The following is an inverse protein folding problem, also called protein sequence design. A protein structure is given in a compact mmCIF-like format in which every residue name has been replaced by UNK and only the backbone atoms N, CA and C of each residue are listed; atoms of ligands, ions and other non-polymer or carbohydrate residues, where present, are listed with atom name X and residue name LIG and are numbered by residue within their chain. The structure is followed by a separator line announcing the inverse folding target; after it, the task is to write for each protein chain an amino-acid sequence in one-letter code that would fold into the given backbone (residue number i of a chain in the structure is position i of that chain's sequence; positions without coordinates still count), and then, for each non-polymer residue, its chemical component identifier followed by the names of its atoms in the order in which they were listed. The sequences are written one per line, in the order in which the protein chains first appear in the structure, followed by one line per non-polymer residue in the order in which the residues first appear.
data_IF_085793961925
#
_entry.id   IF_085793961925
#
_cell.length_a   1.000
_cell.length_b   1.000
_cell.length_c   1.000
_cell.angle_alpha   90.00
_cell.angle_beta   90.00
_cell.angle_gamma   90.00
#
_symmetry.space_group_name_H-M   'P 1'
#
loop_
_entity.id
_entity.type
_entity.pdbx_description
1 polymer ?
#
# COMPACT_ATOMS: atom_id res chain seq x y z
N UNK A 1 43.39 -52.24 -12.22
CA UNK A 1 42.83 -51.32 -12.89
C UNK A 1 41.91 -50.78 -11.90
N UNK A 2 41.73 -50.31 -10.71
CA UNK A 2 41.43 -48.65 -10.93
C UNK A 2 40.54 -48.02 -11.42
N UNK A 3 40.09 -47.48 -10.61
CA UNK A 3 39.86 -46.54 -9.31
C UNK A 3 38.75 -46.36 -9.64
N UNK A 4 37.25 -46.18 -8.37
CA UNK A 4 36.99 -44.93 -7.65
C UNK A 4 36.39 -45.44 -6.52
N UNK A 5 37.23 -45.52 -5.02
CA UNK A 5 36.82 -45.39 -3.33
C UNK A 5 37.32 -44.03 -3.28
N UNK A 6 36.94 -43.02 -1.95
CA UNK A 6 37.42 -41.67 -1.78
C UNK A 6 37.50 -40.90 -2.35
N UNK A 7 36.44 -39.54 -2.54
CA UNK A 7 36.49 -38.74 -1.49
C UNK A 7 35.44 -37.92 -0.89
N UNK A 8 35.42 -37.96 0.43
CA UNK A 8 35.02 -37.25 0.80
C UNK A 8 33.89 -36.29 1.16
N UNK A 9 33.11 -36.46 1.76
CA UNK A 9 32.77 -36.40 3.55
C UNK A 9 33.56 -34.58 3.49
N UNK A 10 33.01 -33.44 2.80
CA UNK A 10 33.34 -32.28 3.86
C UNK A 10 32.59 -30.93 2.80
N UNK A 11 31.18 -30.72 3.31
CA UNK A 11 30.91 -29.52 3.38
C UNK A 11 29.63 -29.38 4.05
N UNK A 12 29.53 -29.89 5.70
CA UNK A 12 28.51 -29.80 6.23
C UNK A 12 28.93 -28.82 7.53
N UNK A 13 30.18 -28.06 7.58
CA UNK A 13 30.50 -26.57 8.52
C UNK A 13 30.15 -25.59 7.80
N UNK A 14 29.62 -25.32 6.88
CA UNK A 14 29.17 -23.69 6.28
C UNK A 14 28.11 -23.32 5.74
N UNK A 15 27.09 -24.17 6.67
CA UNK A 15 25.51 -23.81 6.06
C UNK A 15 24.64 -23.60 7.40
N UNK A 16 25.29 -22.91 8.49
CA UNK A 16 24.65 -22.95 9.61
C UNK A 16 24.96 -21.34 10.07
N UNK A 17 26.10 -21.24 10.20
CA UNK A 17 25.98 -19.89 10.11
C UNK A 17 25.31 -18.56 9.26
N UNK A 18 25.62 -19.13 7.87
CA UNK A 18 24.92 -18.22 6.87
C UNK A 18 23.22 -18.33 7.02
N UNK A 19 22.40 -19.19 7.64
CA UNK A 19 21.38 -19.32 7.71
C UNK A 19 20.99 -18.72 8.72
N UNK A 20 21.30 -18.72 10.17
CA UNK A 20 21.52 -18.21 10.84
C UNK A 20 21.12 -16.67 10.93
N UNK A 21 22.11 -16.00 9.90
CA UNK A 21 22.43 -14.84 9.69
C UNK A 21 21.38 -14.03 9.00
N UNK A 22 20.88 -14.91 7.74
CA UNK A 22 19.99 -14.47 7.04
C UNK A 22 18.47 -14.92 7.87
N UNK A 23 18.04 -15.40 8.80
CA UNK A 23 17.16 -15.53 9.67
C UNK A 23 17.02 -14.42 10.90
N UNK A 24 17.87 -13.83 11.24
CA UNK A 24 18.58 -12.59 12.20
C UNK A 24 18.04 -11.34 10.87
N UNK A 25 18.90 -11.07 9.81
CA UNK A 25 18.31 -10.23 9.25
C UNK A 25 16.83 -10.15 8.76
N UNK A 26 15.82 -11.02 8.45
CA UNK A 26 14.87 -11.14 8.02
C UNK A 26 13.62 -11.03 9.30
N UNK A 27 14.49 -11.09 10.56
CA UNK A 27 13.35 -10.78 11.76
C UNK A 27 13.65 -9.18 12.27
N UNK A 28 15.07 -8.91 11.94
CA UNK A 28 15.30 -7.29 12.19
C UNK A 28 14.91 -6.30 11.11
N UNK A 29 14.70 -7.04 10.05
CA UNK A 29 13.81 -6.04 9.07
C UNK A 29 12.64 -6.26 9.28
N UNK A 30 11.76 -7.27 9.20
CA UNK A 30 10.13 -7.45 9.62
C UNK A 30 9.88 -6.35 11.11
N UNK A 31 10.87 -6.85 12.01
CA UNK A 31 10.54 -5.47 13.08
C UNK A 31 10.95 -4.06 13.04
N UNK A 32 11.66 -3.77 11.78
CA UNK A 32 12.23 -2.10 11.23
C UNK A 32 10.54 -1.81 10.83
N UNK A 33 10.18 -3.11 9.92
CA UNK A 33 8.78 -2.75 8.93
C UNK A 33 7.63 -2.54 10.15
N UNK A 34 7.82 -3.02 10.88
CA UNK A 34 6.70 -3.10 11.78
C UNK A 34 6.40 -1.63 12.91
N UNK A 35 8.20 -1.70 13.12
CA UNK A 35 8.23 0.29 13.84
C UNK A 35 7.83 1.26 13.45
N UNK A 36 8.25 1.42 11.90
CA UNK A 36 7.64 2.43 11.31
C UNK A 36 6.58 2.41 10.61
N UNK A 37 5.72 1.44 10.46
CA UNK A 37 4.36 1.51 9.67
C UNK A 37 3.50 1.25 10.92
N UNK A 38 3.19 0.40 12.39
CA UNK A 38 2.04 0.03 12.70
C UNK A 38 2.48 0.51 14.49
N UNK A 39 3.77 1.10 14.63
CA UNK A 39 3.88 1.64 16.09
C UNK A 39 3.26 2.87 16.48
N UNK A 40 2.15 3.61 16.72
CA UNK A 40 2.18 5.09 16.72
C UNK A 40 2.96 4.99 17.78
N UNK A 41 3.76 6.67 17.80
CA UNK A 41 5.08 7.31 18.73
C UNK A 41 4.24 8.61 19.27
N UNK A 42 4.63 9.40 20.39
CA UNK A 42 4.05 10.36 20.81
C UNK A 42 5.47 11.36 20.04
N UNK A 43 4.95 12.32 19.35
CA UNK A 43 6.02 13.63 19.08
C UNK A 43 5.28 14.47 19.24
N UNK A 44 5.60 15.77 19.38
CA UNK A 44 5.12 17.24 19.44
C UNK A 44 3.33 16.91 19.52
N UNK A 45 3.17 16.23 20.80
CA UNK A 45 1.59 16.04 21.50
C UNK A 45 0.87 15.29 20.16
N UNK A 46 1.28 14.56 19.01
CA UNK A 46 0.68 14.12 18.13
C UNK A 46 1.02 12.15 18.24
N UNK A 47 -0.34 11.97 18.23
CA UNK A 47 -0.01 10.33 18.10
C UNK A 47 -0.05 9.38 17.00
N UNK A 48 0.87 9.82 16.08
CA UNK A 48 1.63 9.10 14.84
C UNK A 48 2.51 8.46 14.85
N UNK A 49 2.09 7.42 13.34
CA UNK A 49 3.12 6.46 13.40
C UNK A 49 4.28 7.15 12.71
N UNK A 50 5.57 6.61 12.94
CA UNK A 50 6.50 7.04 12.42
C UNK A 50 7.30 7.55 11.43
N UNK A 51 6.30 6.62 9.89
CA UNK A 51 6.28 7.19 8.92
C UNK A 51 5.18 8.74 8.69
N UNK A 52 4.23 8.98 9.26
CA UNK A 52 3.61 9.87 9.62
C UNK A 52 4.33 11.34 10.17
N UNK A 53 4.98 10.89 11.14
CA UNK A 53 6.22 11.66 11.60
C UNK A 53 7.34 12.41 10.50
N UNK A 54 8.00 11.27 9.83
CA UNK A 54 9.03 11.58 8.72
C UNK A 54 8.21 12.39 7.45
N UNK A 55 6.99 12.21 7.41
CA UNK A 55 6.12 12.60 6.18
C UNK A 55 5.96 14.98 6.55
N UNK A 56 5.88 14.96 7.86
CA UNK A 56 5.23 15.88 8.28
C UNK A 56 6.79 16.79 8.38
N UNK A 57 7.71 15.84 8.96
CA UNK A 57 9.18 16.68 8.78
C UNK A 57 9.72 17.13 7.69
N UNK A 58 9.13 16.51 6.86
CA UNK A 58 9.57 16.53 5.36
C UNK A 58 8.77 18.34 4.77
N UNK A 59 7.07 18.24 4.95
CA UNK A 59 6.15 19.16 4.60
C UNK A 59 7.08 20.07 5.48
N UNK A 60 7.23 20.21 6.42
CA UNK A 60 7.03 22.00 7.37
C UNK A 60 8.67 22.40 6.85
N UNK A 61 9.60 21.41 5.97
CA UNK A 61 10.81 22.25 5.78
C UNK A 61 10.67 22.12 3.75
N UNK A 62 9.93 21.13 3.55
CA UNK A 62 9.72 21.33 1.95
C UNK A 62 8.83 21.95 1.15
N UNK A 63 7.43 22.08 1.89
CA UNK A 63 6.42 22.82 1.59
C UNK A 63 6.53 23.04 0.28
N UNK A 64 7.24 24.55 0.05
CA UNK A 64 7.22 24.92 -1.34
C UNK A 64 7.58 24.68 -2.43
N UNK A 65 8.49 23.19 -1.91
CA UNK A 65 8.95 22.86 -2.86
C UNK A 65 8.40 21.30 -3.53
N UNK A 66 7.43 20.63 -2.48
CA UNK A 66 6.06 19.59 -2.71
C UNK A 66 5.28 20.67 -3.53
N UNK A 67 4.95 21.58 -3.39
CA UNK A 67 3.51 22.25 -4.31
C UNK A 67 4.34 22.05 -5.44
N UNK A 68 5.27 22.72 -5.81
CA UNK A 68 6.05 22.63 -7.27
C UNK A 68 6.29 21.18 -7.65
N UNK A 69 6.46 20.33 -7.04
CA UNK A 69 6.40 19.11 -7.11
C UNK A 69 5.76 18.32 -7.67
N UNK A 70 4.32 19.04 -7.33
CA UNK A 70 2.93 17.98 -7.51
C UNK A 70 2.61 18.66 -8.86
N UNK A 71 3.23 20.55 -9.04
CA UNK A 71 2.31 20.78 -10.57
C UNK A 71 3.30 20.50 -11.46
N UNK A 72 4.65 19.71 -11.25
CA UNK A 72 5.66 18.77 -11.77
C UNK A 72 5.05 17.84 -12.60
N UNK A 73 4.92 16.83 -11.68
CA UNK A 73 4.45 15.39 -11.63
C UNK A 73 2.57 16.09 -13.01
N UNK A 74 1.99 16.58 -12.18
CA UNK A 74 0.96 16.90 -13.32
C UNK A 74 1.38 16.78 -14.73
N UNK A 75 2.32 18.10 -14.95
CA UNK A 75 2.44 18.53 -16.30
C UNK A 75 3.23 17.56 -16.81
N UNK A 76 3.99 16.34 -16.25
CA UNK A 76 4.59 15.64 -16.73
C UNK A 76 3.75 14.70 -17.05
N UNK A 77 2.60 14.21 -16.79
CA UNK A 77 1.38 13.44 -17.11
C UNK A 77 0.93 13.55 -18.28
N UNK A 78 0.73 15.19 -18.39
CA UNK A 78 0.13 15.69 -19.28
C UNK A 78 0.98 15.50 -21.13
N UNK A 79 1.81 15.57 -20.74
CA UNK A 79 3.23 15.46 -21.96
C UNK A 79 3.11 14.14 -22.19
N UNK A 80 3.02 13.10 -20.96
CA UNK A 80 3.08 11.75 -21.44
C UNK A 80 2.57 11.02 -22.09
N UNK A 81 0.71 11.50 -22.12
CA UNK A 81 -0.40 11.17 -22.68
C UNK A 81 -0.58 11.51 -24.15
N UNK A 82 -0.04 13.44 -23.87
CA UNK A 82 -0.04 13.99 -25.31
C UNK A 82 0.80 13.18 -26.77
N UNK A 83 1.91 12.22 -26.06
CA UNK A 83 2.97 12.02 -26.78
C UNK A 83 2.48 10.64 -26.75
N UNK A 84 1.82 9.71 -26.48
CA UNK A 84 0.97 8.39 -26.74
C UNK A 84 -0.08 8.71 -26.88
N UNK A 85 -1.04 9.87 -27.73
CA UNK A 85 -2.11 10.45 -28.00
C UNK A 85 -2.66 9.34 -29.77
N UNK A 86 -1.39 8.23 -30.39
CA UNK A 86 -1.78 7.95 -31.31
C UNK A 86 -2.50 6.62 -31.19
N UNK A 87 -3.09 6.14 -29.96
CA UNK A 87 -4.16 5.02 -29.80
C UNK A 87 -5.59 5.59 -29.09
N UNK A 88 -6.73 5.46 -29.97
CA UNK A 88 -7.49 5.22 -29.68
C UNK A 88 -8.77 6.57 -28.84
N UNK A 89 -9.92 6.91 -29.60
CA UNK A 89 -11.34 8.34 -28.56
C UNK A 89 -11.00 8.27 -27.29
N UNK A 90 -10.49 8.00 -26.57
CA UNK A 90 -10.77 8.19 -24.59
C UNK A 90 -9.38 8.84 -24.00
N UNK A 91 -7.84 8.71 -24.92
CA UNK A 91 -7.06 10.06 -24.50
C UNK A 91 -7.49 11.27 -24.57
N UNK A 92 -8.49 12.19 -25.59
CA UNK A 92 -8.84 13.32 -25.67
C UNK A 92 -9.45 13.71 -24.39
N UNK A 93 -9.99 13.17 -24.04
CA UNK A 93 -10.95 13.47 -22.65
C UNK A 93 -10.25 13.57 -21.73
N UNK A 94 -9.55 12.30 -21.45
CA UNK A 94 -8.66 12.18 -20.10
C UNK A 94 -7.26 13.37 -20.35
N UNK A 95 -6.57 13.79 -21.35
CA UNK A 95 -5.99 14.80 -21.43
C UNK A 95 -6.32 16.15 -20.88
N UNK A 96 -7.87 16.49 -21.82
CA UNK A 96 -8.51 17.31 -21.44
C UNK A 96 -8.33 17.53 -19.89
N UNK A 97 -8.92 16.84 -19.04
CA UNK A 97 -9.54 16.50 -17.82
C UNK A 97 -8.18 16.40 -17.06
N UNK A 98 -6.83 16.34 -17.71
CA UNK A 98 -5.47 16.59 -16.70
C UNK A 98 -5.09 17.64 -17.14
N UNK A 99 -5.25 18.41 -18.21
CA UNK A 99 -5.24 19.58 -18.26
C UNK A 99 -6.44 20.61 -17.27
N UNK A 100 -6.95 20.20 -17.39
CA UNK A 100 -8.35 21.32 -16.52
C UNK A 100 -7.67 20.51 -14.94
N UNK A 101 -7.15 19.52 -14.52
CA UNK A 101 -7.01 19.65 -12.93
C UNK A 101 -5.92 20.61 -12.99
N UNK A 102 -4.58 20.57 -13.85
CA UNK A 102 -3.55 21.42 -13.81
C UNK A 102 -3.73 22.75 -13.07
N UNK A 103 -5.22 23.49 -13.64
CA UNK A 103 -5.73 24.99 -13.73
C UNK A 103 -6.13 25.20 -12.98
N UNK A 104 -7.17 24.28 -12.31
CA UNK A 104 -7.39 24.11 -10.72
C UNK A 104 -6.75 24.16 -9.86
N UNK A 105 -5.56 23.35 -9.69
CA UNK A 105 -4.12 22.79 -8.73
C UNK A 105 -3.35 24.71 -8.68
N UNK A 106 -3.10 25.13 -10.20
CA UNK A 106 -2.86 26.17 -9.86
C UNK A 106 -3.20 27.41 -9.05
N UNK A 107 -4.91 27.48 -9.59
CA UNK A 107 -4.93 27.91 -8.87
C UNK A 107 -5.31 28.27 -7.40
N UNK A 108 -5.34 26.62 -6.91
CA UNK A 108 -5.31 26.07 -5.77
C UNK A 108 -3.97 26.46 -5.01
N UNK A 109 -2.90 26.47 -5.42
CA UNK A 109 -1.49 26.99 -4.96
C UNK A 109 -1.12 28.12 -4.69
N UNK A 110 -1.78 29.46 -5.99
CA UNK A 110 -1.84 30.79 -6.08
C UNK A 110 -2.73 31.49 -4.67
N UNK A 111 -3.49 30.31 -4.28
CA UNK A 111 -4.99 31.10 -3.46
C UNK A 111 -5.66 31.56 -3.63
N UNK A 112 -6.08 31.50 -4.95
CA UNK A 112 -7.47 31.87 -5.79
C UNK A 112 -8.82 30.53 -6.00
N UNK A 113 -8.82 30.38 -4.75
CA UNK A 113 -9.59 28.72 -4.73
C UNK A 113 -10.77 29.22 -4.55
N UNK A 114 -10.77 30.42 -4.32
CA UNK A 114 -13.05 31.13 -4.75
C UNK A 114 -13.49 30.62 -6.14
N UNK A 115 -12.61 30.82 -7.14
CA UNK A 115 -13.12 30.90 -8.49
C UNK A 115 -13.10 29.59 -9.08
N UNK A 116 -12.98 28.15 -8.50
CA UNK A 116 -13.46 26.77 -8.61
C UNK A 116 -14.69 26.19 -7.50
N UNK A 117 -14.34 26.81 -6.27
CA UNK A 117 -15.09 26.21 -5.07
C UNK A 117 -15.71 27.00 -4.21
N UNK A 118 -16.61 26.16 -4.16
CA UNK A 118 -18.06 27.27 -3.45
C UNK A 118 -17.84 26.86 -1.92
N UNK A 119 -17.54 26.28 -1.47
CA UNK A 119 -17.16 25.28 0.17
C UNK A 119 -15.98 24.84 0.49
N UNK A 120 -15.68 26.16 1.21
CA UNK A 120 -13.86 26.05 1.64
C UNK A 120 -13.81 24.24 2.58
N UNK A 121 -14.70 23.67 2.74
CA UNK A 121 -15.13 22.88 3.33
C UNK A 121 -14.19 21.63 2.17
N UNK A 122 -14.30 21.18 1.01
CA UNK A 122 -14.36 20.71 0.32
C UNK A 122 -12.85 21.09 -0.38
N UNK A 123 -12.17 22.36 -0.49
CA UNK A 123 -10.44 22.97 -0.77
C UNK A 123 -9.75 22.23 0.89
N UNK A 124 -10.03 21.85 1.64
CA UNK A 124 -9.40 21.84 2.83
C UNK A 124 -9.26 20.38 2.88
N UNK A 125 -10.24 19.46 2.24
CA UNK A 125 -10.00 18.07 2.01
C UNK A 125 -9.77 17.82 0.57
N UNK A 126 -9.37 18.27 0.10
CA UNK A 126 -8.77 18.04 -1.13
C UNK A 126 -7.26 18.47 -1.59
N UNK A 127 -7.00 19.64 -0.13
CA UNK A 127 -5.62 20.25 -0.06
C UNK A 127 -4.84 19.10 0.62
N UNK A 128 -5.36 18.11 1.88
CA UNK A 128 -5.34 17.28 2.55
C UNK A 128 -4.43 15.91 2.21
N UNK A 129 -6.00 15.25 1.39
CA UNK A 129 -5.75 14.83 0.31
C UNK A 129 -4.29 14.40 -0.74
N UNK A 130 -4.19 15.71 -1.32
CA UNK A 130 -3.15 16.02 -2.04
C UNK A 130 -1.70 15.76 -1.47
N UNK A 131 -2.05 16.47 -0.20
CA UNK A 131 -0.10 16.38 0.79
C UNK A 131 -0.40 15.19 1.21
N UNK A 132 -0.89 13.98 1.60
CA UNK A 132 -0.92 13.16 2.34
C UNK A 132 -0.24 12.05 0.32
N UNK A 133 -1.15 12.11 -0.72
CA UNK A 133 -0.48 11.38 -1.79
C UNK A 133 0.66 11.81 -2.27
N UNK A 134 1.10 13.29 -1.93
CA UNK A 134 2.29 14.05 -2.66
C UNK A 134 3.61 13.51 -1.72
N UNK A 135 3.36 13.19 -0.09
CA UNK A 135 4.36 13.23 0.83
C UNK A 135 4.50 11.60 1.43
N UNK A 136 3.17 11.55 1.72
CA UNK A 136 3.47 10.06 2.64
C UNK A 136 3.09 8.46 1.88
N UNK A 137 2.35 8.59 0.44
CA UNK A 137 2.49 7.86 -0.13
C UNK A 137 4.16 7.55 -0.92
N UNK A 138 5.28 8.48 -1.44
CA UNK A 138 6.20 8.31 -1.77
C UNK A 138 7.34 7.74 -0.36
N UNK A 139 6.92 8.11 0.41
CA UNK A 139 7.62 8.28 1.76
C UNK A 139 7.66 6.82 2.37
N UNK A 140 6.20 6.21 2.29
CA UNK A 140 6.08 4.84 2.26
C UNK A 140 6.55 4.05 1.40
N UNK A 141 6.18 3.91 0.46
CA UNK A 141 6.97 3.30 -0.86
C UNK A 141 9.07 3.19 -0.23
N UNK A 142 9.79 4.26 -0.21
CA UNK A 142 10.56 3.76 0.39
C UNK A 142 10.88 2.71 1.25
N UNK A 143 9.68 2.74 2.32
CA UNK A 143 9.80 1.66 3.64
C UNK A 143 8.84 0.70 3.18
N UNK A 144 8.04 0.31 2.03
CA UNK A 144 7.42 -0.82 1.54
C UNK A 144 8.28 -1.89 1.75
N UNK A 145 9.48 -1.86 1.29
CA UNK A 145 10.20 -3.00 1.21
C UNK A 145 10.28 -4.00 2.65
N UNK A 146 10.61 -3.18 3.26
CA UNK A 146 10.32 -3.74 5.10
C UNK A 146 9.26 -4.74 4.93
N UNK A 147 8.42 -4.27 4.19
CA UNK A 147 6.90 -5.08 4.76
C UNK A 147 7.16 -6.23 3.77
N UNK A 148 7.04 -5.93 2.47
CA UNK A 148 6.76 -7.19 1.35
C UNK A 148 8.39 -7.87 0.87
N UNK A 149 9.21 -7.55 1.28
CA UNK A 149 10.22 -7.98 0.82
C UNK A 149 11.11 -8.58 1.63
N UNK A 150 10.97 -8.26 2.79
CA UNK A 150 11.95 -8.39 3.67
C UNK A 150 11.72 -9.85 4.38
N UNK A 151 10.50 -10.53 4.82
CA UNK A 151 10.02 -11.54 5.02
C UNK A 151 8.86 -11.63 6.39
N UNK A 152 8.24 -10.09 6.21
CA UNK A 152 7.47 -9.94 7.21
C UNK A 152 6.04 -10.58 6.48
N UNK A 153 5.59 -9.93 5.14
CA UNK A 153 4.72 -11.27 4.58
C UNK A 153 4.32 -12.21 4.64
N UNK A 154 5.80 -13.26 4.57
CA UNK A 154 6.09 -14.34 4.58
C UNK A 154 5.37 -14.75 6.09
N UNK A 155 6.12 -14.30 7.01
CA UNK A 155 5.70 -14.27 8.73
C UNK A 155 4.14 -14.26 9.25
N UNK A 156 3.60 -13.20 8.78
CA UNK A 156 1.91 -12.85 8.80
C UNK A 156 1.27 -13.96 8.04
N UNK A 157 1.77 -14.15 6.56
CA UNK A 157 0.97 -15.04 5.87
C UNK A 157 0.97 -16.36 6.92
N UNK A 158 2.17 -17.56 7.36
CA UNK A 158 1.88 -18.15 7.85
C UNK A 158 0.92 -18.02 9.01
N UNK A 159 1.19 -17.16 9.78
CA UNK A 159 0.08 -17.31 11.11
C UNK A 159 -1.54 -17.18 11.14
N UNK A 160 -1.33 -16.13 9.90
CA UNK A 160 -3.22 -15.57 9.60
C UNK A 160 -3.99 -16.24 8.47
N UNK A 161 -2.96 -17.79 7.41
CA UNK A 161 -3.37 -18.18 6.35
C UNK A 161 -5.00 -18.45 6.79
N UNK A 162 -4.79 -19.27 8.22
CA UNK A 162 -5.92 -20.28 8.41
C UNK A 162 -7.50 -19.39 8.56
N UNK A 163 -6.86 -18.14 9.50
CA UNK A 163 -8.18 -17.47 9.82
C UNK A 163 -8.63 -16.55 8.37
N UNK A 164 -7.97 -16.03 7.68
CA UNK A 164 -8.12 -15.25 6.19
C UNK A 164 -9.09 -16.15 5.45
N UNK A 165 -8.62 -17.06 5.12
CA UNK A 165 -8.86 -18.24 4.20
C UNK A 165 -10.37 -18.61 4.76
N UNK A 166 -11.09 -18.75 6.23
CA UNK A 166 -12.08 -19.30 6.36
C UNK A 166 -13.11 -17.91 6.67
N UNK A 167 -12.52 -17.32 6.87
CA UNK A 167 -13.68 -15.98 7.27
C UNK A 167 -13.98 -15.37 5.43
N UNK A 168 -12.77 -14.69 5.00
CA UNK A 168 -12.63 -14.00 3.63
C UNK A 168 -12.70 -14.93 2.48
N UNK A 169 -11.75 -15.78 2.70
CA UNK A 169 -12.00 -16.88 1.50
C UNK A 169 -10.73 -15.86 0.72
N UNK A 170 -9.74 -15.28 1.02
CA UNK A 170 -8.05 -14.50 1.05
C UNK A 170 -6.93 -15.31 1.45
N UNK A 171 -6.12 -15.10 0.74
CA UNK A 171 -4.79 -16.05 1.25
C UNK A 171 -4.27 -14.76 2.49
N UNK A 172 -3.34 -15.54 3.54
CA UNK A 172 -2.57 -14.77 4.75
C UNK A 172 -2.31 -13.86 4.43
N UNK A 173 -1.96 -13.42 3.03
CA UNK A 173 -1.12 -12.44 3.07
C UNK A 173 -2.02 -10.85 2.85
N UNK A 174 -3.39 -10.89 2.44
CA UNK A 174 -3.77 -9.86 2.93
C UNK A 174 -4.06 -9.28 4.50
N UNK A 175 -3.93 -9.99 5.05
CA UNK A 175 -3.80 -9.66 6.43
C UNK A 175 -2.96 -8.50 6.66
N UNK A 176 -1.27 -8.89 6.25
CA UNK A 176 -0.69 -7.70 6.34
C UNK A 176 -1.35 -6.42 5.84
N UNK A 177 -1.82 -6.69 4.64
CA UNK A 177 -2.51 -5.12 3.99
C UNK A 177 -3.71 -4.65 4.68
N UNK A 178 -4.53 -5.28 4.83
CA UNK A 178 -5.32 -5.04 6.07
C UNK A 178 -4.65 -3.85 7.18
N UNK A 179 -3.78 -4.47 7.76
CA UNK A 179 -3.30 -4.01 9.23
C UNK A 179 -2.90 -2.20 8.54
N UNK A 180 -2.19 -2.33 7.45
CA UNK A 180 -2.02 -1.16 6.41
C UNK A 180 -2.95 -0.19 6.25
N UNK A 181 -3.95 -0.62 5.62
CA UNK A 181 -5.48 0.09 5.66
C UNK A 181 -5.79 0.84 7.31
N UNK A 182 -6.29 -0.18 8.15
CA UNK A 182 -6.61 0.20 9.33
C UNK A 182 -5.48 1.19 10.14
N UNK A 183 -4.05 0.72 9.84
CA UNK A 183 -3.13 2.06 11.09
C UNK A 183 -1.83 2.96 10.17
N UNK A 184 -2.58 2.66 8.84
CA UNK A 184 -1.42 3.33 8.03
C UNK A 184 -2.57 4.66 7.31
N UNK A 185 -2.58 4.34 6.20
CA UNK A 185 -3.42 4.97 5.68
C UNK A 185 -4.32 4.63 4.25
N UNK A 186 -5.25 4.74 3.68
CA UNK A 186 -5.75 3.72 2.54
C UNK A 186 -5.31 3.76 1.59
N UNK A 187 -5.05 4.93 1.13
CA UNK A 187 -3.77 5.14 -0.68
C UNK A 187 -3.03 4.04 -0.47
N UNK A 188 -2.04 4.20 0.88
CA UNK A 188 -1.01 3.20 1.19
C UNK A 188 -1.24 1.77 0.66
N UNK A 189 -2.59 1.33 1.57
CA UNK A 189 -3.23 0.04 0.87
C UNK A 189 -3.36 -0.39 0.07
N UNK A 190 -4.19 0.38 -0.87
CA UNK A 190 -4.47 0.20 -2.25
C UNK A 190 -2.77 0.09 -2.98
N UNK A 191 -2.26 0.83 -2.85
CA UNK A 191 -0.55 0.48 -3.31
C UNK A 191 -0.20 -0.67 -3.14
N UNK A 192 -0.37 -0.98 -1.78
CA UNK A 192 0.70 -2.53 -1.34
C UNK A 192 -0.42 -3.50 -2.33
N UNK A 193 -1.67 -3.26 -2.11
CA UNK A 193 -2.85 -4.06 -2.76
C UNK A 193 -2.08 -4.33 -4.63
N UNK A 194 -1.60 -3.49 -4.70
CA UNK A 194 -1.68 -3.10 -6.29
C UNK A 194 -0.49 -4.18 -6.24
N UNK A 195 0.65 -3.63 -5.40
CA UNK A 195 2.06 -4.14 -5.50
C UNK A 195 1.73 -5.59 -5.67
N UNK A 196 1.31 -5.95 -4.78
CA UNK A 196 1.01 -7.60 -4.20
C UNK A 196 0.45 -8.54 -5.55
N UNK A 197 -0.47 -7.59 -6.09
CA UNK A 197 -0.95 -8.27 -7.44
C UNK A 197 -0.31 -7.94 -8.36
N UNK A 198 0.58 -6.82 -8.83
CA UNK A 198 1.38 -6.91 -10.14
C UNK A 198 2.42 -8.28 -9.55
N UNK A 199 3.09 -8.36 -8.78
CA UNK A 199 4.14 -9.13 -8.53
C UNK A 199 3.86 -10.81 -8.31
N UNK A 200 2.53 -11.08 -8.98
CA UNK A 200 1.60 -12.58 -8.40
C UNK A 200 1.88 -12.71 -7.11
N UNK A 201 1.37 -11.92 -6.26
CA UNK A 201 1.67 -12.93 -5.54
C UNK A 201 0.11 -12.46 -4.59
N UNK A 202 -0.54 -12.16 -4.96
CA UNK A 202 -2.16 -11.80 -5.03
C UNK A 202 -2.96 -12.36 -6.51
N UNK A 203 -3.96 -13.21 -6.42
CA UNK A 203 -5.08 -13.56 -7.40
C UNK A 203 -6.01 -12.36 -7.40
N UNK A 204 -6.39 -12.16 -8.80
CA UNK A 204 -7.46 -10.93 -8.85
C UNK A 204 -8.58 -10.98 -8.16
N UNK A 205 -9.31 -11.67 -8.01
CA UNK A 205 -10.67 -12.00 -6.58
C UNK A 205 -9.89 -11.68 -5.59
N UNK A 206 -9.05 -11.73 -5.33
CA UNK A 206 -8.22 -11.48 -3.60
C UNK A 206 -7.93 -9.73 -3.76
N UNK A 207 -7.26 -9.46 -4.90
CA UNK A 207 -6.70 -8.22 -5.20
C UNK A 207 -8.25 -7.13 -4.76
N UNK A 208 -9.80 -7.61 -5.95
CA UNK A 208 -10.79 -6.56 -5.83
C UNK A 208 -11.45 -7.38 -4.38
N UNK A 209 -11.76 -8.29 -3.68
CA UNK A 209 -11.93 -8.04 -2.24
C UNK A 209 -11.47 -7.23 -1.83
N UNK A 210 -9.97 -7.13 -1.72
CA UNK A 210 -8.87 -6.35 -0.22
C UNK A 210 -9.22 -5.10 -0.69
N UNK A 211 -9.45 -4.14 -1.68
CA UNK A 211 -9.44 -3.43 -2.42
C UNK A 211 -10.88 -2.68 -1.50
N UNK A 212 -12.34 -3.55 -1.99
CA UNK A 212 -13.53 -3.08 -1.71
C UNK A 212 -13.79 -3.15 -0.63
N UNK A 213 -13.14 -3.86 0.67
CA UNK A 213 -13.78 -4.50 1.91
C UNK A 213 -12.87 -3.97 2.64
N UNK A 214 -11.65 -3.59 2.79
CA UNK A 214 -10.69 -3.12 3.11
C UNK A 214 -10.44 -1.25 3.77
N UNK A 215 -10.57 -1.01 1.85
CA UNK A 215 -10.64 0.19 2.32
C UNK A 215 -11.33 1.27 3.11
N UNK A 216 -12.40 0.99 3.71
CA UNK A 216 -13.14 2.01 4.09
C UNK A 216 -12.90 1.87 5.59
N UNK A 217 -11.78 1.24 5.67
CA UNK A 217 -11.25 1.32 7.64
C UNK A 217 -10.14 2.05 7.86
N UNK A 218 -10.05 3.04 8.46
CA UNK A 218 -9.02 3.53 8.85
C UNK A 218 -9.55 3.92 10.79
N UNK A 219 -8.53 4.17 11.29
CA UNK A 219 -8.52 4.03 12.92
C UNK A 219 -8.77 6.00 13.37
N UNK A 220 -7.35 6.38 12.64
CA UNK A 220 -7.51 7.65 12.07
C UNK A 220 -8.69 8.51 11.85
N UNK A 221 -9.86 8.45 11.22
CA UNK A 221 -10.90 9.01 10.53
C UNK A 221 -11.97 8.12 11.33
N UNK A 222 -11.85 7.12 12.44
CA UNK A 222 -12.45 6.49 13.20
C UNK A 222 -12.94 7.77 14.64
N UNK A 223 -11.70 7.87 14.97
CA UNK A 223 -10.95 8.92 15.74
C UNK A 223 -11.46 9.94 15.61
N UNK A 224 -11.38 10.49 14.49
CA UNK A 224 -11.81 12.24 14.43
C UNK A 224 -13.53 12.22 14.26
N UNK A 225 -14.39 11.22 13.62
CA UNK A 225 -15.41 10.84 13.82
C UNK A 225 -16.43 10.90 15.01
N UNK A 226 -15.39 10.07 15.95
CA UNK A 226 -15.92 10.13 17.42
C UNK A 226 -15.15 11.06 18.40
N UNK A 227 -14.47 11.80 18.05
CA UNK A 227 -14.17 13.21 18.36
C UNK A 227 -15.17 14.28 18.04
N UNK A 228 -15.85 14.15 16.62
CA UNK A 228 -17.09 14.90 16.32
C UNK A 228 -18.42 14.88 17.17
N UNK A 229 -18.41 13.46 17.11
CA UNK A 229 -20.08 13.01 18.03
C UNK A 229 -19.57 12.99 19.52
N UNK A 230 -18.44 13.44 20.10
CA UNK A 230 -18.30 13.14 21.70
C UNK A 230 -18.89 11.58 22.16
N UNK A 231 -18.17 10.70 21.28
CA UNK A 231 -18.59 9.12 21.81
C UNK A 231 -17.41 8.49 21.78
N UNK A 232 -17.49 7.68 22.54
CA UNK A 232 -16.20 6.57 23.18
C UNK A 232 -15.64 5.93 21.98
N UNK A 233 -14.16 6.59 21.99
CA UNK A 233 -13.50 5.64 20.06
C UNK A 233 -13.72 3.80 20.72
N UNK A 234 -13.43 3.90 22.01
CA UNK A 234 -13.26 2.22 21.85
C UNK A 234 -14.50 1.00 21.56
N UNK A 235 -15.27 2.02 22.06
CA UNK A 235 -16.59 1.25 22.11
C UNK A 235 -17.24 1.23 20.96
N UNK A 236 -17.13 2.47 19.83
CA UNK A 236 -17.38 2.72 18.21
C UNK A 236 -16.64 2.08 17.75
N UNK A 237 -15.33 1.56 17.82
CA UNK A 237 -14.75 0.84 17.12
C UNK A 237 -14.73 -0.59 17.17
N UNK A 238 -14.59 -1.06 18.37
CA UNK A 238 -15.83 -2.66 18.21
C UNK A 238 -16.97 -2.91 17.66
N UNK A 239 -17.67 -1.80 17.41
CA UNK A 239 -18.54 -1.96 16.95
C UNK A 239 -18.52 -2.13 15.45
N UNK A 240 -17.46 -1.16 14.79
CA UNK A 240 -17.44 -0.81 13.99
C UNK A 240 -16.78 -1.94 13.02
N UNK A 241 -15.60 -2.71 14.13
CA UNK A 241 -15.19 -4.19 13.05
C UNK A 241 -15.97 -4.99 13.24
N UNK A 242 -17.13 -5.38 14.17
CA UNK A 242 -17.90 -6.04 14.17
C UNK A 242 -18.97 -6.28 12.65
N UNK A 243 -19.28 -4.69 12.22
CA UNK A 243 -19.75 -4.76 11.51
C UNK A 243 -19.05 -5.07 9.77
N UNK A 244 -17.89 -4.61 10.66
CA UNK A 244 -17.43 -4.64 8.63
C UNK A 244 -17.14 -6.49 9.12
N UNK A 245 -16.37 -7.38 9.94
CA UNK A 245 -16.49 -8.54 9.43
C UNK A 245 -17.49 -8.86 8.92
N UNK A 246 -18.77 -8.62 9.57
CA UNK A 246 -19.65 -9.03 9.01
C UNK A 246 -20.02 -9.04 7.70
N UNK A 247 -20.03 -7.88 6.98
CA UNK A 247 -20.12 -7.28 5.87
C UNK A 247 -19.05 -7.99 4.76
N UNK A 248 -17.99 -7.51 5.24
CA UNK A 248 -16.76 -8.58 4.66
C UNK A 248 -16.87 -10.42 4.27
N UNK A 249 -17.39 -10.61 4.90
CA UNK A 249 -18.21 -12.16 4.59
C UNK A 249 -18.79 -12.32 4.31
N UNK A 250 -20.08 -11.46 4.06
CA UNK A 250 -21.34 -11.38 2.81
C UNK A 250 -20.93 -11.28 1.93
N UNK A 251 -20.01 -9.90 1.38
CA UNK A 251 -19.76 -9.28 0.48
C UNK A 251 -18.39 -10.27 -0.61
N UNK A 252 -17.65 -11.14 0.27
CA UNK A 252 -16.99 -12.07 -0.22
C UNK A 252 -17.51 -13.23 -1.13
N UNK A 253 -18.29 -13.25 -0.53
CA UNK A 253 -19.27 -14.50 -1.03
C UNK A 253 -20.78 -14.27 -1.98
N UNK A 254 -20.93 -12.68 -2.29
CA UNK A 254 -22.11 -12.52 -3.34
C UNK A 254 -21.32 -12.05 -4.44
N UNK A 255 -22.33 -12.19 -5.51
CA UNK A 255 -21.81 -11.80 -6.77
C UNK A 255 -21.96 -10.30 -6.79
N UNK A 256 -20.87 -9.29 -7.68
CA UNK A 256 -20.00 -9.89 -8.43
C UNK A 256 -18.72 -10.82 -8.24
N UNK A 257 -18.01 -10.68 -7.16
CA UNK A 257 -16.85 -11.22 -6.59
C UNK A 257 -16.65 -12.31 -6.34
N UNK A 258 -17.91 -13.12 -6.33
CA UNK A 258 -17.81 -14.80 -5.98
C UNK A 258 -17.24 -15.27 -7.37
N UNK A 259 -17.94 -14.55 -8.56
CA UNK A 259 -17.46 -14.87 -10.18
C UNK A 259 -15.88 -14.47 -10.71
N UNK A 260 -15.53 -13.65 -9.92
CA UNK A 260 -14.36 -12.63 -10.51
C UNK A 260 -13.07 -14.26 -10.46
N UNK A 261 -12.50 -13.97 -11.98
CA UNK A 261 -11.35 -15.22 -12.03
C UNK A 261 -10.32 -15.46 -10.48
N UNK A 262 -9.53 -16.48 -10.57
CA UNK A 262 -8.58 -16.64 -9.73
C UNK A 262 -7.77 -16.78 -10.15
N UNK A 263 -7.08 -15.85 -11.18
CA UNK A 263 -5.67 -16.00 -11.91
C UNK A 263 -4.94 -14.60 -11.47
N UNK A 264 -3.17 -15.26 -11.95
CA UNK A 264 -2.79 -14.38 -10.93
C UNK A 264 -2.18 -12.99 -11.83
N UNK A 265 -2.28 -11.92 -11.96
CA UNK A 265 -1.03 -11.39 -13.28
C UNK A 265 -0.61 -11.57 -14.36
N UNK A 266 0.71 -12.74 -13.33
CA UNK A 266 1.60 -13.56 -14.45
C UNK A 266 1.77 -14.93 -13.56
N UNK A 267 1.94 -16.14 -14.13
CA UNK A 267 1.92 -17.93 -13.92
C UNK A 267 3.16 -17.28 -12.88
N UNK A 268 3.27 -16.78 -11.56
CA UNK A 268 4.35 -17.33 -10.53
C UNK A 268 4.67 -18.66 -10.22
N UNK A 269 5.79 -18.64 -9.39
CA UNK A 269 5.33 -20.26 -9.10
C UNK A 269 5.14 -19.96 -7.29
N UNK A 270 4.63 -18.78 -7.44
CA UNK A 270 4.17 -18.86 -5.50
C UNK A 270 3.14 -19.61 -5.30
N UNK A 271 3.66 -20.53 -4.48
CA UNK A 271 2.57 -21.26 -4.17
C UNK A 271 2.12 -20.81 -2.11
N UNK A 272 0.72 -21.07 -2.60
CA UNK A 272 -0.53 -20.45 -1.49
C UNK A 272 0.15 -21.25 -0.01
N UNK A 273 0.04 -20.77 1.02
CA UNK A 273 0.27 -21.54 2.34
C UNK A 273 -0.39 -22.76 2.04
N UNK A 274 -0.41 -24.21 2.66
CA UNK A 274 -1.35 -25.10 3.49
C UNK A 274 -0.54 -25.64 4.14
N UNK A 275 -0.64 -24.80 5.45
CA UNK A 275 0.30 -25.30 6.34
C UNK A 275 -0.52 -25.75 7.94
N UNK A 276 -0.39 -26.87 8.20
CA UNK A 276 -1.25 -27.53 9.25
C UNK A 276 0.10 -27.39 10.88
N UNK A 277 1.42 -27.59 10.56
CA UNK A 277 2.25 -27.73 11.83
C UNK A 277 3.45 -26.82 11.57
N UNK A 278 4.30 -26.24 12.13
CA UNK A 278 5.72 -25.51 12.34
C UNK A 278 6.03 -24.01 11.35
N UNK A 279 5.07 -23.51 11.80
CA UNK A 279 4.42 -22.00 10.80
C UNK A 279 5.85 -21.18 10.86
N UNK A 280 6.26 -20.98 11.42
CA UNK A 280 7.96 -20.36 11.37
C UNK A 280 8.74 -20.83 10.67
N UNK A 281 9.13 -22.27 10.59
CA UNK A 281 10.25 -22.59 9.55
C UNK A 281 9.51 -22.63 8.27
N UNK A 282 8.07 -23.01 8.05
CA UNK A 282 7.89 -22.74 6.80
C UNK A 282 7.63 -21.54 6.35
N UNK A 283 7.39 -20.24 7.17
CA UNK A 283 7.95 -18.62 6.85
C UNK A 283 9.13 -18.57 6.53
N UNK A 284 10.12 -19.46 7.06
CA UNK A 284 11.23 -18.79 6.76
C UNK A 284 12.43 -19.59 5.37
N UNK A 285 11.46 -20.94 5.29
CA UNK A 285 11.60 -21.57 3.87
C UNK A 285 11.10 -20.76 2.63
N UNK A 286 9.54 -20.23 2.70
CA UNK A 286 9.06 -19.10 1.73
C UNK A 286 9.66 -18.42 1.78
N UNK A 287 10.52 -17.50 2.27
CA UNK A 287 11.52 -16.44 2.59
C UNK A 287 12.54 -16.71 1.59
N UNK A 288 13.65 -17.95 1.74
CA UNK A 288 14.46 -18.84 0.74
C UNK A 288 14.05 -18.81 -0.66
N UNK A 289 13.00 -19.58 -0.76
CA UNK A 289 12.32 -19.77 -2.34
C UNK A 289 12.03 -18.37 -3.32
N UNK A 290 11.13 -17.45 -1.99
CA UNK A 290 11.11 -15.61 -2.82
C UNK A 290 11.54 -14.87 -3.09
N UNK A 291 12.92 -15.37 -2.09
CA UNK A 291 13.95 -14.48 -1.83
C UNK A 291 14.57 -13.36 -3.75
N UNK A 292 14.17 -12.21 -3.46
CA UNK A 292 14.85 -11.02 -4.38
C UNK A 292 15.85 -11.10 -4.01
N UNK A 293 16.96 -11.40 -5.63
CA UNK A 293 18.24 -11.12 -5.11
C UNK A 293 18.27 -9.51 -4.98
N UNK A 294 17.37 -8.72 -5.57
CA UNK A 294 17.66 -7.64 -5.61
C UNK A 294 18.33 -6.38 -4.34
N UNK A 295 18.78 -5.71 -4.10
CA UNK A 295 19.44 -4.78 -3.09
C UNK A 295 18.32 -4.43 -2.45
N UNK A 296 18.05 -3.98 -1.38
CA UNK A 296 17.40 -3.12 -0.61
C UNK A 296 16.87 -1.76 -1.15
N UNK A 297 17.86 -1.18 -1.36
CA UNK A 297 17.70 0.44 -1.70
C UNK A 297 17.22 0.37 -3.52
N UNK A 298 17.93 -0.71 -4.09
CA UNK A 298 17.38 -0.77 -5.80
C UNK A 298 15.72 -1.02 -5.97
N UNK A 299 15.28 -1.92 -4.45
CA UNK A 299 13.81 -1.69 -4.63
C UNK A 299 13.07 -0.73 -3.91
N UNK A 300 13.49 -0.41 -3.10
CA UNK A 300 13.07 0.74 -2.74
C UNK A 300 12.74 2.24 -3.96
N UNK A 301 13.84 2.32 -4.35
CA UNK A 301 13.57 2.98 -5.77
C UNK A 301 12.69 2.58 -6.92
N UNK A 302 12.53 1.23 -7.26
CA UNK A 302 11.65 0.85 -7.57
C UNK A 302 10.48 0.86 -7.26
N UNK A 303 10.28 1.01 -6.18
CA UNK A 303 8.79 1.21 -5.25
C UNK A 303 8.63 2.64 -5.42
N UNK A 304 9.08 3.45 -5.14
CA UNK A 304 9.06 4.88 -5.18
C UNK A 304 8.67 5.50 -6.97
N UNK A 305 9.42 5.30 -7.85
CA UNK A 305 9.21 5.15 -9.41
C UNK A 305 7.75 4.51 -10.00
N UNK A 306 7.55 3.80 -9.19
CA UNK A 306 6.01 3.18 -9.52
C UNK A 306 4.84 4.17 -9.00
N UNK A 307 5.54 4.48 -7.57
CA UNK A 307 4.18 5.49 -6.67
C UNK A 307 4.63 6.55 -7.16
N UNK A 308 5.55 7.01 -8.01
CA UNK A 308 5.16 8.28 -9.06
C UNK A 308 4.19 8.40 -9.98
N UNK A 309 4.65 6.98 -10.78
CA UNK A 309 3.52 6.98 -12.10
C UNK A 309 2.15 6.38 -11.47
N UNK A 310 1.80 6.47 -10.48
CA UNK A 310 0.52 6.21 -9.83
C UNK A 310 0.06 7.56 -9.75
N UNK A 311 0.88 8.45 -8.63
CA UNK A 311 0.25 9.66 -8.58
C UNK A 311 0.34 10.63 -9.70
N UNK A 312 1.15 10.38 -10.57
CA UNK A 312 0.81 11.66 -12.09
C UNK A 312 0.02 11.43 -12.46
N UNK A 313 -1.14 10.09 -12.35
CA UNK A 313 -2.34 10.00 -12.90
C UNK A 313 -3.70 9.87 -11.91
N UNK A 314 -3.04 9.78 -10.52
CA UNK A 314 -4.12 9.74 -10.07
C UNK A 314 -4.74 11.21 -9.14
N UNK A 315 -3.62 12.05 -8.89
CA UNK A 315 -3.98 13.43 -8.66
C UNK A 315 -4.75 14.30 -9.33
N UNK A 316 -4.53 14.00 -10.96
CA UNK A 316 -5.28 14.78 -11.54
C UNK A 316 -6.85 14.35 -11.22
N UNK A 317 -7.39 13.17 -11.32
CA UNK A 317 -8.56 12.55 -11.22
C UNK A 317 -9.18 12.83 -10.12
N UNK A 318 -8.78 12.91 -8.69
CA UNK A 318 -9.35 13.55 -7.73
C UNK A 318 -9.44 14.90 -7.50
N UNK A 319 -8.94 15.62 -8.02
CA UNK A 319 -8.98 16.89 -8.30
C UNK A 319 -10.35 17.16 -9.29
N UNK A 320 -10.13 16.23 -10.16
CA UNK A 320 -11.77 16.95 -10.91
C UNK A 320 -12.94 16.29 -10.66
N UNK A 321 -12.88 15.06 -9.69
CA UNK A 321 -13.95 14.31 -9.08
C UNK A 321 -14.07 15.36 -7.62
N UNK A 322 -13.30 16.12 -7.25
CA UNK A 322 -13.59 16.77 -6.38
C UNK A 322 -14.42 18.21 -6.54
N UNK A 323 -13.82 18.38 -7.52
CA UNK A 323 -14.49 19.62 -8.57
C UNK A 323 -15.89 19.52 -9.22
N UNK A 324 -16.00 18.09 -9.85
CA UNK A 324 -17.38 17.66 -10.00
C UNK A 324 -18.19 17.75 -9.34
N UNK A 325 -17.78 16.97 -7.59
CA UNK A 325 -18.87 16.88 -6.55
C UNK A 325 -18.93 17.92 -5.93
N UNK A 326 -18.05 19.29 -5.84
CA UNK A 326 -18.46 20.82 -5.35
C UNK A 326 -19.45 21.56 -6.67
N UNK A 327 -19.83 20.92 -7.45
CA UNK A 327 -20.84 21.20 -8.40
C UNK A 327 -22.28 20.91 -7.90
N UNK A 328 -22.25 19.54 -7.90
CA UNK A 328 -23.37 18.33 -7.76
C UNK A 328 -24.22 18.85 -6.30
#
# INVERSE_FOLDING_TARGET
MESVKSSTCNKEHSCNDDDIYIKMKMYIFSLIGIIIFFIPIKINNQYETLLYHISYFIENKASIIINISVLFFVTLSILKDIINVNKSSINKFLVFSKVFSLIILTFLLVGKEEIFFIDDSFIFILKDLILNLSIVLPVASLFMPFLLDCGLLEITEAFTHRTMKKLFRVSGKVFLNFLVYLLVDNVCGVFVTYRLYKDGKLRERECAITILNFSVLSLSLTGDLCNKIDVNIGKFFIMEMLVLIICNIIISRIYPLKKKKQSYYFKSGHKNVNCKKNKLNTAVKRYYENKNNKKFFSLSLSYLNEVIYILMNLIPLIVLIFFIGNII
#
